data_IF_240292603198
#
_entry.id   IF_240292603198
#
_cell.length_a   1.000
_cell.length_b   1.000
_cell.length_c   1.000
_cell.angle_alpha   90.00
_cell.angle_beta   90.00
_cell.angle_gamma   90.00
#
_symmetry.space_group_name_H-M   'P 1'
#
loop_
_entity.id
_entity.type
_entity.pdbx_description
1 polymer ?
#
# COMPACT_ATOMS: atom_id res chain seq x y z
N UNK A 1 7.65 -11.62 11.69
CA UNK A 1 7.89 -10.77 11.01
C UNK A 1 9.12 -10.00 11.64
N UNK A 2 10.44 -9.43 11.56
CA UNK A 2 11.43 -9.35 11.54
C UNK A 2 11.01 -7.26 12.35
N UNK A 3 11.25 -7.09 13.57
CA UNK A 3 11.23 -5.88 14.14
C UNK A 3 12.61 -5.11 14.39
N UNK A 4 13.61 -5.73 14.16
CA UNK A 4 14.80 -4.84 15.26
C UNK A 4 16.12 -6.36 15.14
N UNK A 5 17.32 -5.61 15.14
CA UNK A 5 18.18 -6.67 15.12
C UNK A 5 19.38 -6.60 14.34
N UNK A 6 20.69 -7.24 14.38
CA UNK A 6 21.84 -7.24 13.57
C UNK A 6 21.82 -8.68 12.77
N UNK A 7 22.22 -8.58 11.59
CA UNK A 7 22.07 -10.04 11.04
C UNK A 7 22.98 -10.40 10.03
N UNK A 8 23.61 -11.52 10.12
CA UNK A 8 24.91 -11.80 9.24
C UNK A 8 24.13 -12.00 7.76
N UNK A 9 23.09 -12.65 7.95
CA UNK A 9 22.53 -13.46 6.77
C UNK A 9 21.19 -13.56 7.31
N UNK A 10 19.89 -13.11 6.50
CA UNK A 10 18.81 -13.58 5.98
C UNK A 10 18.80 -14.18 4.74
N UNK A 11 18.24 -15.64 4.74
CA UNK A 11 18.16 -16.29 3.28
C UNK A 11 17.06 -16.97 3.70
N UNK A 12 16.32 -17.94 2.42
CA UNK A 12 15.27 -19.37 2.78
C UNK A 12 15.45 -19.80 1.12
N UNK A 13 14.63 -20.71 1.34
CA UNK A 13 15.02 -21.68 0.08
C UNK A 13 13.36 -21.08 -1.12
N UNK A 14 12.66 -20.05 -0.38
CA UNK A 14 11.65 -19.46 -1.36
C UNK A 14 12.83 -18.60 -2.49
N UNK A 15 12.87 -19.11 -3.76
CA UNK A 15 13.48 -18.18 -4.50
C UNK A 15 12.63 -16.95 -5.33
N UNK A 16 11.07 -17.13 -5.55
CA UNK A 16 10.32 -15.40 -5.59
C UNK A 16 9.81 -15.08 -4.75
N UNK A 17 10.02 -14.82 -3.36
CA UNK A 17 9.80 -13.97 -1.96
C UNK A 17 11.11 -12.99 -1.83
N UNK A 18 10.58 -11.50 -2.08
CA UNK A 18 11.63 -10.63 -1.58
C UNK A 18 11.86 -10.70 -0.11
N UNK A 19 13.50 -10.68 0.22
CA UNK A 19 13.63 -10.06 1.64
C UNK A 19 13.04 -9.56 2.62
N UNK A 20 12.51 -8.60 2.31
CA UNK A 20 11.63 -7.24 2.94
C UNK A 20 9.87 -8.06 3.17
N UNK A 21 9.73 -8.68 2.75
CA UNK A 21 8.56 -9.61 2.87
C UNK A 21 8.65 -10.26 4.60
N UNK A 22 9.89 -10.33 5.03
CA UNK A 22 10.18 -10.87 6.48
C UNK A 22 10.13 -9.49 7.48
N UNK A 23 9.97 -8.25 6.58
CA UNK A 23 9.72 -7.50 7.97
C UNK A 23 8.99 -7.14 8.27
N UNK A 24 8.56 -6.15 9.74
CA UNK A 24 7.25 -5.54 10.53
C UNK A 24 6.91 -4.84 9.38
N UNK A 25 5.58 -3.85 9.09
CA UNK A 25 5.50 -3.47 8.99
C UNK A 25 6.28 -1.73 10.43
N UNK A 26 6.77 -0.62 8.98
CA UNK A 26 7.52 0.59 9.54
C UNK A 26 8.55 0.08 10.32
N UNK A 27 9.30 -1.10 9.40
CA UNK A 27 10.72 -1.61 9.14
C UNK A 27 11.22 -1.60 7.95
N UNK A 28 12.64 -1.51 7.97
CA UNK A 28 13.59 -2.07 6.61
C UNK A 28 14.60 -2.24 7.22
N UNK A 29 15.65 -2.68 5.88
CA UNK A 29 17.08 -3.05 6.07
C UNK A 29 18.07 -1.70 5.58
N UNK A 30 19.02 -1.89 6.71
CA UNK A 30 20.13 -1.06 6.81
C UNK A 30 21.47 -1.80 6.87
N UNK A 31 21.99 -1.09 5.59
CA UNK A 31 23.50 -1.27 5.94
C UNK A 31 24.00 -0.42 7.34
N UNK A 32 25.04 -0.98 7.81
CA UNK A 32 26.09 0.10 8.85
C UNK A 32 27.21 0.35 8.38
N UNK A 33 27.42 1.85 8.69
CA UNK A 33 28.53 2.29 8.80
C UNK A 33 30.13 1.18 9.16
N UNK A 34 30.81 0.76 8.70
CA UNK A 34 32.02 0.10 9.09
C UNK A 34 32.66 0.58 10.32
N UNK A 35 32.75 1.99 10.75
CA UNK A 35 33.36 2.51 11.81
C UNK A 35 33.02 3.15 12.69
N UNK A 36 31.53 3.44 12.49
CA UNK A 36 30.13 4.55 13.29
C UNK A 36 29.81 2.97 13.84
N UNK A 37 29.24 2.11 12.85
CA UNK A 37 27.87 1.33 13.39
C UNK A 37 26.57 1.11 13.39
N UNK A 38 26.64 3.03 12.92
CA UNK A 38 25.25 2.95 12.72
C UNK A 38 24.54 3.05 11.04
N UNK A 39 23.32 2.69 11.14
CA UNK A 39 22.77 2.96 9.69
C UNK A 39 23.06 4.27 9.03
N UNK A 40 23.42 3.81 7.96
CA UNK A 40 24.13 4.28 6.94
C UNK A 40 23.11 4.60 5.53
N UNK A 41 22.85 3.81 5.03
CA UNK A 41 21.84 3.17 4.15
C UNK A 41 20.85 2.32 3.88
N UNK A 42 19.93 2.67 3.57
CA UNK A 42 18.23 1.51 3.54
C UNK A 42 18.51 0.90 2.43
N UNK A 43 18.19 -0.35 2.48
CA UNK A 43 18.47 -1.17 1.49
C UNK A 43 16.89 -1.76 0.63
N UNK A 44 17.39 -1.89 -0.30
CA UNK A 44 15.78 -1.62 -1.42
C UNK A 44 15.45 -3.75 -1.39
N UNK A 45 14.92 -4.31 -0.20
CA UNK A 45 14.55 -5.33 -0.01
C UNK A 45 13.96 -6.06 -0.98
N UNK A 46 13.01 -5.25 -1.47
CA UNK A 46 12.13 -5.82 -2.74
C UNK A 46 13.18 -5.98 -3.93
N UNK A 47 14.23 -6.22 -4.38
CA UNK A 47 15.21 -6.11 -5.38
C UNK A 47 16.28 -7.46 -5.36
N UNK A 48 15.70 -8.12 -3.90
CA UNK A 48 16.53 -9.52 -3.42
C UNK A 48 15.78 -10.70 -2.82
N UNK A 49 15.45 -11.57 -3.51
CA UNK A 49 15.00 -12.74 -3.07
C UNK A 49 15.19 -13.21 -2.02
N UNK A 50 14.48 -14.50 -0.72
CA UNK A 50 15.04 -15.09 -0.22
C UNK A 50 16.25 -16.38 -0.17
N UNK A 51 15.98 -16.51 -1.54
CA UNK A 51 17.24 -17.66 -2.02
C UNK A 51 18.59 -16.95 -2.20
N UNK A 52 18.52 -16.23 -2.85
CA UNK A 52 19.57 -15.00 -2.96
C UNK A 52 20.12 -14.25 -1.59
N UNK A 53 19.41 -14.19 -1.04
CA UNK A 53 19.86 -13.81 0.82
C UNK A 53 20.38 -12.65 0.66
N UNK A 54 20.22 -11.53 2.27
CA UNK A 54 20.81 -10.67 2.35
C UNK A 54 21.79 -10.56 3.26
N UNK A 55 23.20 -9.70 3.27
CA UNK A 55 24.14 -9.90 4.67
C UNK A 55 24.25 -8.50 5.09
N UNK A 56 24.94 -8.86 6.54
CA UNK A 56 25.38 -7.79 7.01
C UNK A 56 24.48 -6.89 7.14
N UNK A 57 22.92 -7.07 7.41
CA UNK A 57 22.28 -5.92 7.68
C UNK A 57 21.33 -5.62 8.99
N UNK A 58 20.89 -4.33 9.67
CA UNK A 58 20.15 -4.07 10.24
C UNK A 58 18.78 -4.11 10.00
N UNK A 59 17.97 -4.23 11.53
CA UNK A 59 16.10 -3.99 10.58
C UNK A 59 16.40 -2.88 11.41
N UNK A 60 15.75 -2.16 10.74
CA UNK A 60 15.45 -0.47 11.99
C UNK A 60 14.12 0.09 11.54
N UNK A 61 13.77 0.99 12.57
CA UNK A 61 12.39 1.71 12.40
C UNK A 61 12.54 2.43 10.87
N UNK A 62 11.53 2.67 10.21
CA UNK A 62 11.58 3.34 9.09
C UNK A 62 10.08 3.87 8.64
N UNK A 63 10.59 5.16 8.57
CA UNK A 63 8.87 5.92 7.35
C UNK A 63 9.37 5.74 6.12
N UNK A 64 8.28 5.49 5.33
CA UNK A 64 8.00 5.34 3.89
C UNK A 64 8.01 6.86 3.29
N UNK A 65 8.59 7.14 2.58
CA UNK A 65 8.68 8.39 1.51
C UNK A 65 8.36 8.54 0.36
N UNK A 66 7.29 9.23 0.11
CA UNK A 66 6.75 8.93 -0.87
C UNK A 66 6.50 10.58 -1.67
N UNK A 67 6.64 10.83 -3.07
CA UNK A 67 6.71 12.31 -3.50
C UNK A 67 5.40 11.69 -4.92
N UNK A 68 4.65 12.43 -5.55
CA UNK A 68 3.99 12.21 -6.44
C UNK A 68 4.65 11.58 -7.89
N UNK A 69 6.02 11.89 -8.19
CA UNK A 69 7.00 11.16 -9.12
C UNK A 69 7.74 10.34 -8.73
N UNK A 70 7.87 9.74 -7.03
CA UNK A 70 8.58 8.71 -6.91
C UNK A 70 7.74 7.83 -5.65
N UNK A 71 7.21 7.00 -6.54
CA UNK A 71 6.10 6.33 -6.10
C UNK A 71 6.81 4.98 -5.19
N UNK A 72 8.15 4.92 -5.17
CA UNK A 72 8.68 3.69 -4.75
C UNK A 72 9.82 4.36 -3.51
N UNK A 73 9.89 3.83 -2.15
CA UNK A 73 10.55 4.14 -1.12
C UNK A 73 12.08 3.12 -1.35
N UNK A 74 12.92 4.23 -0.51
CA UNK A 74 14.84 3.46 -0.83
C UNK A 74 14.49 2.09 -0.14
N UNK A 75 13.65 1.77 0.81
CA UNK A 75 13.53 0.22 0.90
C UNK A 75 12.92 -0.97 0.31
N UNK A 76 12.17 0.00 -0.92
CA UNK A 76 11.22 -1.30 -1.83
C UNK A 76 9.80 -1.02 -1.42
N UNK A 77 9.41 -0.54 -0.70
CA UNK A 77 8.15 -0.40 -0.65
C UNK A 77 7.69 0.33 -1.78
N UNK A 78 6.08 -0.02 -1.97
CA UNK A 78 5.33 0.82 -3.59
C UNK A 78 4.29 1.36 -2.85
N UNK A 79 3.93 3.15 -3.36
CA UNK A 79 3.26 3.46 -2.99
C UNK A 79 1.67 2.80 -3.63
N UNK A 80 0.51 2.50 -3.46
CA UNK A 80 0.06 1.96 -4.43
C UNK A 80 -1.66 3.10 -3.71
N UNK A 81 -1.92 3.51 -2.92
CA UNK A 81 -2.43 4.69 -2.87
C UNK A 81 -2.66 5.93 -1.88
N UNK A 82 -3.04 7.21 -2.32
CA UNK A 82 -3.11 8.40 -1.87
C UNK A 82 -4.33 8.44 -1.17
N UNK A 83 -4.42 9.03 0.01
CA UNK A 83 -5.53 9.81 0.62
C UNK A 83 -5.52 10.78 0.78
N UNK A 84 -6.73 11.71 -0.30
CA UNK A 84 -6.32 13.56 0.34
C UNK A 84 -7.53 14.07 0.87
N UNK A 85 -7.46 14.65 1.61
CA UNK A 85 -8.79 15.22 2.86
C UNK A 85 -9.66 16.33 1.86
N UNK A 86 -10.76 16.23 2.47
CA UNK A 86 -11.79 16.79 2.07
C UNK A 86 -11.63 18.50 0.96
N UNK A 87 -10.67 18.72 2.11
CA UNK A 87 -10.15 20.16 1.55
C UNK A 87 -8.97 19.86 0.69
N UNK A 88 -8.41 19.48 0.09
CA UNK A 88 -7.38 19.19 -0.58
C UNK A 88 -6.25 19.42 0.32
N UNK A 89 -6.04 19.49 1.63
CA UNK A 89 -4.84 20.13 2.15
C UNK A 89 -4.02 19.23 2.86
N UNK A 90 -4.57 17.68 3.07
CA UNK A 90 -3.46 16.70 3.42
C UNK A 90 -3.64 15.84 2.70
N UNK A 91 -2.39 15.37 2.86
CA UNK A 91 -2.53 13.92 2.07
C UNK A 91 -1.82 12.78 2.88
N UNK A 92 -2.47 11.28 2.83
CA UNK A 92 -1.88 10.18 3.88
C UNK A 92 -1.17 9.36 2.58
N UNK A 93 -0.59 8.69 2.61
CA UNK A 93 0.37 7.28 1.77
C UNK A 93 -0.08 6.47 2.10
N UNK A 94 -0.52 5.38 1.58
CA UNK A 94 -0.73 4.15 1.64
C UNK A 94 0.13 2.69 0.64
N UNK A 95 0.98 2.24 1.58
CA UNK A 95 1.67 0.82 0.85
C UNK A 95 0.83 -0.69 0.35
N UNK A 96 -0.36 -0.18 1.15
CA UNK A 96 -1.40 -1.00 0.92
C UNK A 96 -3.03 -0.60 0.52
N UNK A 97 -3.39 -0.88 -0.52
CA UNK A 97 -4.61 -0.31 -1.31
C UNK A 97 -6.09 -0.73 0.12
N UNK A 98 -6.11 -2.06 0.93
CA UNK A 98 -7.07 -1.99 1.64
C UNK A 98 -6.64 -1.14 2.84
N UNK A 99 -5.58 -0.61 3.41
CA UNK A 99 -5.43 0.24 4.40
C UNK A 99 -6.01 1.93 3.52
N UNK A 100 -5.44 2.47 2.83
CA UNK A 100 -6.05 3.23 1.77
C UNK A 100 -7.49 3.37 1.97
N UNK A 101 -8.16 2.62 1.46
CA UNK A 101 -9.68 2.29 1.66
C UNK A 101 -10.40 2.13 2.83
N UNK A 102 -9.83 1.77 3.86
CA UNK A 102 -10.15 1.41 5.15
C UNK A 102 -9.88 2.84 5.81
N UNK A 103 -8.71 3.36 5.92
CA UNK A 103 -8.96 5.13 6.18
C UNK A 103 -9.57 5.85 5.48
N UNK A 104 -9.74 6.15 4.07
CA UNK A 104 -10.99 6.52 3.31
C UNK A 104 -12.52 6.26 3.66
N UNK A 105 -13.08 4.88 4.22
CA UNK A 105 -14.15 4.80 5.01
C UNK A 105 -14.41 5.20 6.23
N UNK A 106 -13.13 5.92 7.22
CA UNK A 106 -13.85 6.50 8.29
C UNK A 106 -14.46 7.49 8.38
N UNK A 107 -15.07 8.07 8.99
CA UNK A 107 -16.67 8.61 9.46
C UNK A 107 -15.83 10.15 9.65
N UNK A 108 -14.65 10.33 9.97
CA UNK A 108 -13.90 11.62 10.41
C UNK A 108 -12.94 11.91 8.58
N UNK A 109 -12.91 11.01 7.65
CA UNK A 109 -12.86 11.41 6.74
C UNK A 109 -13.51 11.68 5.33
N UNK A 110 -14.86 12.12 5.90
CA UNK A 110 -15.94 12.49 4.85
C UNK A 110 -15.64 13.16 3.62
N UNK A 111 -15.58 12.89 2.09
CA UNK A 111 -15.46 13.63 1.43
C UNK A 111 -13.84 13.57 0.75
N UNK A 112 -13.78 13.04 1.39
CA UNK A 112 -11.79 12.82 1.05
C UNK A 112 -11.82 11.90 -0.04
N UNK A 113 -10.94 11.79 -0.85
CA UNK A 113 -10.44 11.02 -2.47
C UNK A 113 -9.63 10.64 -2.31
N UNK A 114 -9.60 8.91 -2.09
CA UNK A 114 -8.80 8.08 -2.21
C UNK A 114 -7.91 7.89 -4.02
N UNK A 115 -7.34 8.28 -3.79
CA UNK A 115 -6.39 7.98 -5.41
C UNK A 115 -5.45 6.77 -5.55
N UNK A 116 -5.84 5.66 -6.36
CA UNK A 116 -5.15 4.67 -6.51
C UNK A 116 -3.63 5.17 -7.80
N UNK A 117 -2.70 5.49 -6.86
CA UNK A 117 -0.96 5.70 -7.86
C UNK A 117 -0.77 4.36 -8.62
N UNK A 118 -0.69 3.61 -8.13
CA UNK A 118 0.08 2.78 -8.78
C UNK A 118 -0.94 1.08 -8.50
N UNK A 119 -1.37 0.53 -9.82
CA UNK A 119 -2.28 -0.78 -9.70
C UNK A 119 -1.48 -1.81 -8.84
N UNK A 120 -2.95 -2.43 -8.60
CA UNK A 120 -2.06 -3.60 -6.96
C UNK A 120 -3.37 -4.30 -7.06
N UNK A 121 -2.84 -5.62 -6.02
CA UNK A 121 -3.57 -6.74 -5.51
C UNK A 121 -4.36 -5.79 -4.10
N UNK A 122 -5.58 -6.53 -3.65
CA UNK A 122 -5.45 -6.55 -2.31
C UNK A 122 -6.02 -8.06 -2.05
N UNK A 123 -5.17 -8.13 -0.75
CA UNK A 123 -4.64 -9.74 -0.07
C UNK A 123 -5.96 -9.88 0.38
N UNK A 124 -7.08 -9.35 1.01
CA UNK A 124 -7.99 -9.32 2.00
C UNK A 124 -9.30 -9.04 1.51
N UNK A 125 -10.32 -9.45 2.01
CA UNK A 125 -11.60 -8.63 1.32
C UNK A 125 -11.87 -7.09 2.16
N UNK A 126 -12.27 -6.17 1.21
CA UNK A 126 -12.47 -4.86 1.86
C UNK A 126 -13.92 -4.55 2.57
N UNK A 127 -14.51 -4.41 3.40
CA UNK A 127 -15.38 -4.03 4.30
C UNK A 127 -15.84 -2.09 4.50
N UNK A 128 -16.38 -1.43 3.51
CA UNK A 128 -16.74 -0.32 3.72
C UNK A 128 -18.10 0.02 4.48
N UNK A 129 -18.01 0.83 5.47
CA UNK A 129 -19.21 0.85 5.88
C UNK A 129 -19.21 2.06 6.44
N UNK A 130 -18.70 3.14 6.93
CA UNK A 130 -18.97 5.10 7.41
C UNK A 130 -18.69 5.70 6.43
N UNK A 131 -18.03 5.48 5.52
CA UNK A 131 -17.17 6.57 4.83
C UNK A 131 -17.98 6.82 3.55
N UNK A 132 -17.33 8.15 3.11
CA UNK A 132 -18.74 8.70 1.80
C UNK A 132 -16.83 9.36 1.25
N UNK A 133 -16.60 8.90 0.46
CA UNK A 133 -15.98 9.14 -0.53
C UNK A 133 -15.64 8.79 -1.83
N UNK A 134 -14.79 9.56 -2.18
CA UNK A 134 -14.24 9.29 -3.89
C UNK A 134 -13.15 8.58 -4.00
N UNK A 135 -13.63 7.55 -5.48
CA UNK A 135 -12.13 6.58 -5.53
C UNK A 135 -11.90 7.17 -6.99
N UNK A 136 -10.65 7.26 -7.31
CA UNK A 136 -10.08 7.97 -8.34
C UNK A 136 -9.01 7.09 -8.63
N UNK A 137 -8.13 7.71 -9.98
CA UNK A 137 -6.54 6.79 -10.82
C UNK A 137 -5.88 8.00 -11.48
N UNK A 138 -4.90 8.13 -10.44
CA UNK A 138 -3.38 8.93 -11.08
C UNK A 138 -3.50 8.39 -12.78
N UNK A 139 -3.54 7.21 -12.87
CA UNK A 139 -2.83 6.73 -14.45
C UNK A 139 -3.81 5.26 -14.62
N UNK A 140 -4.84 5.53 -15.32
CA UNK A 140 -5.76 4.15 -15.22
C UNK A 140 -5.45 2.83 -14.29
N UNK A 141 -5.50 2.87 -13.54
CA UNK A 141 -4.82 1.82 -12.29
C UNK A 141 -6.02 0.76 -12.20
N UNK A 142 -5.32 -0.18 -11.58
CA UNK A 142 -6.41 -1.36 -11.91
C UNK A 142 -6.13 -2.17 -10.27
N UNK A 143 -7.22 -2.25 -9.71
CA UNK A 143 -7.51 -2.97 -8.27
C UNK A 143 -7.78 -4.56 -9.03
N UNK A 144 -6.92 -5.62 -8.56
CA UNK A 144 -6.93 -7.07 -8.85
C UNK A 144 -7.03 -7.55 -7.49
N UNK A 145 -7.95 -8.56 -7.98
CA UNK A 145 -7.82 -9.96 -7.47
C UNK A 145 -9.32 -10.93 -7.75
N UNK A 146 -9.17 -11.68 -8.20
CA UNK A 146 -10.36 -11.87 -8.49
C UNK A 146 -11.41 -13.15 -7.61
N UNK A 147 -10.56 -13.17 -6.53
CA UNK A 147 -10.76 -14.21 -5.26
C UNK A 147 -10.90 -13.33 -4.24
N UNK A 148 -10.59 -11.79 -3.98
CA UNK A 148 -11.04 -10.80 -2.98
C UNK A 148 -12.83 -10.17 -3.62
N UNK A 149 -13.20 -9.83 -2.22
CA UNK A 149 -14.40 -9.23 -2.06
C UNK A 149 -14.29 -7.60 -1.57
N UNK A 150 -14.64 -6.20 -2.60
CA UNK A 150 -14.73 -5.02 -1.57
C UNK A 150 -15.98 -5.32 -1.54
N UNK A 151 -16.66 -5.20 -0.48
CA UNK A 151 -17.88 -4.59 0.44
C UNK A 151 -18.63 -3.58 0.71
N UNK A 152 -19.16 -3.13 0.08
CA UNK A 152 -20.13 -1.74 0.44
C UNK A 152 -21.12 -1.85 1.51
N UNK A 153 -21.30 -1.92 2.77
CA UNK A 153 -21.99 -2.15 3.45
C UNK A 153 -22.54 -0.74 4.63
N UNK A 154 -23.00 0.19 3.91
CA UNK A 154 -23.26 1.75 4.33
C UNK A 154 -22.66 2.40 3.87
N UNK A 155 -21.37 2.34 3.59
CA UNK A 155 -20.86 3.53 2.84
C UNK A 155 -21.23 4.16 0.98
N UNK A 156 -21.02 5.54 1.31
CA UNK A 156 -21.32 6.06 0.26
C UNK A 156 -19.88 6.26 -0.97
N UNK A 157 -19.87 5.50 -2.00
CA UNK A 157 -18.75 5.58 -3.08
C UNK A 157 -19.00 6.05 -4.02
N UNK A 158 -18.33 7.81 -4.70
CA UNK A 158 -18.27 7.68 -5.75
C UNK A 158 -17.23 7.36 -6.94
N UNK A 159 -17.77 6.61 -8.08
CA UNK A 159 -15.77 6.23 -8.27
C UNK A 159 -16.09 7.00 -9.82
N UNK A 160 -14.79 7.89 -10.21
CA UNK A 160 -14.48 8.67 -11.25
C UNK A 160 -13.28 8.52 -11.56
N UNK A 161 -13.16 8.90 -12.83
CA UNK A 161 -12.12 8.19 -13.95
C UNK A 161 -11.94 7.08 -14.71
N UNK A 162 -11.34 6.47 -15.24
CA UNK A 162 -11.23 5.02 -15.52
C UNK A 162 -10.46 4.41 -14.83
N UNK A 163 -10.70 4.00 -14.13
CA UNK A 163 -10.10 2.36 -13.66
C UNK A 163 -10.83 1.01 -13.44
N UNK A 164 -10.05 0.59 -13.26
CA UNK A 164 -10.36 -0.86 -13.34
C UNK A 164 -10.36 -1.67 -12.26
N UNK A 165 -11.64 -2.13 -11.96
CA UNK A 165 -11.81 -3.50 -10.52
C UNK A 165 -12.11 -4.60 -11.47
N UNK A 166 -10.91 -5.68 -10.99
CA UNK A 166 -10.69 -6.96 -11.49
C UNK A 166 -10.87 -7.94 -9.97
N UNK A 167 -11.47 -7.67 -9.13
CA UNK A 167 -12.48 -8.21 -7.84
C UNK A 167 -13.32 -8.28 -8.03
N UNK A 168 -14.41 -8.94 -6.81
CA UNK A 168 -15.62 -8.90 -7.03
C UNK A 168 -16.21 -7.53 -5.91
N UNK A 169 -17.10 -6.99 -6.47
CA UNK A 169 -18.21 -5.74 -5.76
C UNK A 169 -19.04 -6.02 -5.25
N UNK A 170 -19.41 -6.34 -4.22
CA UNK A 170 -20.56 -6.68 -3.93
C UNK A 170 -21.07 -5.27 -2.63
N UNK A 171 -22.50 -4.38 -3.17
CA UNK A 171 -23.07 -3.63 -2.38
C UNK A 171 -24.12 -4.19 -1.78
N UNK A 172 -24.23 -4.10 -0.41
CA UNK A 172 -24.99 -4.60 0.57
C UNK A 172 -26.30 -3.48 1.28
N UNK A 173 -25.52 -2.79 1.23
CA UNK A 173 -26.10 -0.73 1.40
C UNK A 173 -25.14 0.30 1.34
N UNK A 174 -25.47 1.50 1.46
CA UNK A 174 -25.29 2.53 1.16
C UNK A 174 -25.30 2.35 -0.22
N UNK A 175 -24.50 3.18 -0.90
CA UNK A 175 -24.58 3.67 -2.25
C UNK A 175 -22.69 2.94 -3.53
N UNK A 176 -23.20 2.60 -4.41
CA UNK A 176 -21.83 3.12 -5.45
C UNK A 176 -22.11 3.78 -7.25
N UNK A 177 -21.99 5.19 -6.75
CA UNK A 177 -21.93 5.80 -8.14
C UNK A 177 -20.81 5.93 -9.01
N UNK A 178 -20.94 5.05 -10.17
CA UNK A 178 -20.40 4.86 -11.21
C UNK A 178 -20.61 6.24 -12.45
N UNK A 179 -19.50 6.43 -13.11
CA UNK A 179 -19.76 7.85 -14.39
C UNK A 179 -20.21 6.95 -15.15
N UNK A 180 -20.93 7.61 -15.77
CA UNK A 180 -21.69 7.90 -17.15
C UNK A 180 -20.70 7.08 -18.28
N UNK A 181 -21.39 5.89 -18.84
CA UNK A 181 -20.85 4.93 -20.01
C UNK A 181 -19.70 4.02 -19.40
N UNK A 182 -20.01 3.70 -17.76
CA UNK A 182 -19.14 2.79 -17.45
C UNK A 182 -19.68 1.35 -17.38
N UNK A 183 -19.85 0.08 -17.73
CA UNK A 183 -20.15 -1.12 -17.97
C UNK A 183 -19.02 -1.95 -17.57
#
# INVERSE_FOLDING_TARGET
ALYGGRYNTICGEESNTPVNALLAKGYAFAILNSVTHLPESIVDGSAVTLSEGIRNVTVVKHTHTYTETETKCACGAVLYAKVTSADGTTNEYFDSIEEGLLYADKAENKGCVFTLVTSGKINSGVRLSNGQFTITTSNYGTIYDYNQTITIDGADVIAEGYMFIRCKVNVKSGSLTLPEGSG
#
